data_IF_829768184240
#
_entry.id   IF_829768184240
#
_cell.length_a   1.000
_cell.length_b   1.000
_cell.length_c   1.000
_cell.angle_alpha   90.00
_cell.angle_beta   90.00
_cell.angle_gamma   90.00
#
_symmetry.space_group_name_H-M   'P 1'
#
loop_
_entity.id
_entity.type
_entity.pdbx_description
1 polymer ?
#
# COMPACT_ATOMS: atom_id res chain seq x y z
N UNK A 1 -5.68 10.61 11.40
CA UNK A 1 -7.05 10.53 12.13
C UNK A 1 -7.95 10.09 11.02
N UNK A 2 -8.78 10.34 11.68
CA UNK A 2 -10.07 9.56 10.70
C UNK A 2 -11.93 9.50 11.49
N UNK A 3 -12.81 9.72 10.72
CA UNK A 3 -14.15 10.04 11.64
C UNK A 3 -14.66 8.43 11.86
N UNK A 4 -15.71 8.02 12.39
CA UNK A 4 -16.56 6.98 12.53
C UNK A 4 -16.62 5.85 11.54
N UNK A 5 -17.07 6.89 10.46
CA UNK A 5 -17.60 5.71 9.18
C UNK A 5 -16.29 5.14 8.49
N UNK A 6 -14.58 5.82 9.04
CA UNK A 6 -13.78 5.46 8.19
C UNK A 6 -13.89 4.20 8.14
N UNK A 7 -13.89 2.88 9.19
CA UNK A 7 -13.80 1.66 9.40
C UNK A 7 -15.00 0.68 8.24
N UNK A 8 -16.24 1.10 8.43
CA UNK A 8 -17.18 1.30 7.88
C UNK A 8 -17.18 1.26 6.35
N UNK A 9 -16.51 2.54 5.55
CA UNK A 9 -16.20 3.26 4.43
C UNK A 9 -15.40 2.50 3.81
N UNK A 10 -14.12 1.74 4.27
CA UNK A 10 -13.56 1.26 3.83
C UNK A 10 -13.21 -0.23 3.82
N UNK A 11 -14.23 -0.85 4.43
CA UNK A 11 -15.24 -2.30 4.69
C UNK A 11 -13.91 -3.01 5.65
N UNK A 12 -13.20 -2.51 6.46
CA UNK A 12 -12.61 -3.21 6.80
C UNK A 12 -13.14 -3.99 8.37
N UNK A 13 -12.45 -4.36 8.43
CA UNK A 13 -13.44 -6.12 9.35
C UNK A 13 -12.46 -5.62 11.33
N UNK A 14 -13.60 -5.65 11.91
CA UNK A 14 -12.85 -5.59 13.75
C UNK A 14 -13.09 -6.79 13.71
N UNK A 15 -11.61 -7.14 14.51
CA UNK A 15 -12.04 -8.71 14.73
C UNK A 15 -11.42 -8.60 16.45
N UNK A 16 -11.78 -7.33 16.93
CA UNK A 16 -12.06 -7.65 18.72
C UNK A 16 -12.71 -6.25 19.00
N UNK A 17 -12.51 -5.68 20.09
CA UNK A 17 -13.53 -4.55 20.57
C UNK A 17 -15.16 -4.24 19.64
N UNK A 18 -14.60 -2.64 19.29
CA UNK A 18 -15.66 -2.45 18.59
C UNK A 18 -14.69 -1.11 17.81
N UNK A 19 -16.15 -0.31 16.80
CA UNK A 19 -15.24 0.65 15.80
C UNK A 19 -15.96 1.99 17.21
N UNK A 20 -15.13 3.24 16.51
CA UNK A 20 -15.71 4.46 16.84
C UNK A 20 -17.13 4.47 16.90
N UNK A 21 -18.18 4.88 17.79
CA UNK A 21 -19.58 5.44 17.65
C UNK A 21 -20.13 6.75 18.36
N UNK A 22 -20.84 7.10 18.38
CA UNK A 22 -21.05 8.91 18.53
C UNK A 22 -22.40 8.30 19.68
N UNK A 23 -22.80 6.49 19.56
CA UNK A 23 -23.70 6.47 20.86
C UNK A 23 -22.84 5.81 21.80
N UNK A 24 -21.49 5.44 21.68
CA UNK A 24 -21.18 5.50 23.12
C UNK A 24 -20.14 6.63 23.83
N UNK A 25 -20.86 7.83 23.39
CA UNK A 25 -20.11 9.29 23.89
C UNK A 25 -19.26 9.78 23.24
N UNK A 26 -18.25 9.99 24.39
CA UNK A 26 -16.93 10.68 23.37
C UNK A 26 -15.55 9.76 23.68
N UNK A 27 -15.61 8.87 22.11
CA UNK A 27 -14.41 8.38 21.83
C UNK A 27 -13.60 9.21 21.47
N UNK A 28 -12.99 10.59 21.78
CA UNK A 28 -12.10 11.25 21.06
C UNK A 28 -10.62 10.88 21.52
N UNK A 29 -10.42 10.19 23.23
CA UNK A 29 -9.62 9.66 23.92
C UNK A 29 -9.55 8.25 23.59
N UNK A 30 -10.05 7.70 22.56
CA UNK A 30 -10.12 6.27 22.02
C UNK A 30 -9.33 6.09 20.59
N UNK A 31 -8.81 4.76 21.02
CA UNK A 31 -7.68 4.55 19.56
C UNK A 31 -8.47 2.84 19.00
N UNK A 32 -8.21 3.06 17.32
CA UNK A 32 -8.48 1.66 17.12
C UNK A 32 -6.81 1.40 16.37
N UNK A 33 -6.86 -0.13 16.48
CA UNK A 33 -5.41 -0.33 15.96
C UNK A 33 -5.32 -1.59 14.84
N UNK A 34 -4.48 -1.97 13.98
CA UNK A 34 -4.37 -3.06 13.24
C UNK A 34 -4.20 -3.90 14.09
N UNK A 35 -3.66 -5.59 13.36
CA UNK A 35 -3.36 -6.51 14.14
C UNK A 35 -1.67 -6.50 14.34
N UNK A 36 -1.20 -5.97 12.99
CA UNK A 36 0.16 -5.65 13.31
C UNK A 36 0.91 -4.76 14.57
N UNK A 37 0.02 -3.92 14.49
CA UNK A 37 0.02 -2.95 15.69
C UNK A 37 0.04 -3.22 17.28
N UNK A 38 -0.70 -4.41 17.39
CA UNK A 38 -1.43 -5.02 18.29
C UNK A 38 0.07 -5.93 18.73
N UNK A 39 0.69 -6.70 17.85
CA UNK A 39 2.09 -7.49 17.77
C UNK A 39 3.40 -6.60 18.30
N UNK A 40 3.46 -5.24 17.71
CA UNK A 40 4.56 -4.43 17.98
C UNK A 40 4.36 -4.08 19.04
N UNK A 41 2.99 -3.51 19.51
CA UNK A 41 3.43 -3.18 20.83
C UNK A 41 3.59 -4.45 22.02
N UNK A 42 3.50 -5.27 21.58
CA UNK A 42 4.22 -6.85 22.37
C UNK A 42 2.73 -7.52 23.47
N UNK A 43 1.80 -7.31 22.75
CA UNK A 43 0.25 -8.02 23.28
C UNK A 43 0.48 -9.39 22.37
N UNK A 44 -0.29 -10.24 22.92
CA UNK A 44 -0.10 -11.84 23.04
C UNK A 44 -1.56 -11.71 21.84
N UNK A 45 -2.60 -11.22 22.18
CA UNK A 45 -3.70 -11.37 21.40
C UNK A 45 -4.18 -10.16 21.17
N UNK A 46 -5.25 -10.44 20.42
CA UNK A 46 -5.89 -8.71 20.04
C UNK A 46 -7.00 -8.64 21.22
N UNK A 47 -7.51 -9.75 21.80
CA UNK A 47 -8.57 -9.43 22.73
C UNK A 47 -7.93 -8.69 24.12
N UNK A 48 -6.50 -9.14 24.16
CA UNK A 48 -5.68 -8.64 25.16
C UNK A 48 -5.24 -7.18 25.16
N UNK A 49 -5.59 -6.35 24.29
CA UNK A 49 -5.13 -4.98 23.89
C UNK A 49 -6.21 -4.34 23.84
N UNK A 50 -7.66 -5.18 24.34
CA UNK A 50 -8.92 -4.08 24.48
C UNK A 50 -8.48 -3.60 25.40
N UNK A 51 -8.70 -2.29 26.02
CA UNK A 51 -8.89 -1.20 27.43
C UNK A 51 -7.48 -1.19 27.53
N UNK A 52 -6.25 -1.26 27.35
CA UNK A 52 -4.99 -1.04 27.71
C UNK A 52 -4.58 0.36 27.02
N UNK A 53 -3.77 1.03 27.73
CA UNK A 53 -3.46 2.87 27.74
C UNK A 53 -2.45 2.26 26.67
N UNK A 54 -2.29 3.49 25.53
CA UNK A 54 -0.70 3.34 24.62
C UNK A 54 -0.12 4.77 24.54
N UNK A 55 1.10 5.19 24.74
CA UNK A 55 1.16 6.61 24.87
C UNK A 55 1.17 6.85 23.23
N UNK A 56 0.94 7.51 22.51
CA UNK A 56 1.07 7.97 21.22
C UNK A 56 1.43 9.65 20.72
N UNK A 57 2.79 9.43 20.53
CA UNK A 57 3.48 11.16 20.38
C UNK A 57 2.76 12.52 19.88
N UNK A 58 1.53 12.05 19.22
CA UNK A 58 1.25 13.41 18.90
C UNK A 58 0.27 13.61 19.89
N UNK A 59 -0.03 13.25 21.08
CA UNK A 59 -1.37 13.30 22.11
C UNK A 59 -0.93 13.49 23.04
N UNK A 60 -1.40 14.30 23.95
CA UNK A 60 -0.75 14.94 25.31
C UNK A 60 -1.09 13.99 26.07
N UNK A 61 -2.07 12.37 26.27
CA UNK A 61 -2.32 12.17 27.35
C UNK A 61 -2.47 10.35 26.51
N UNK A 62 -2.27 9.51 27.53
CA UNK A 62 -2.56 8.08 26.83
C UNK A 62 -3.91 7.98 26.24
N UNK A 63 -4.17 7.60 25.21
CA UNK A 63 -5.13 6.78 24.45
C UNK A 63 -5.59 5.41 24.60
N UNK A 64 -6.74 4.92 25.14
CA UNK A 64 -7.32 3.68 25.31
C UNK A 64 -7.51 3.45 24.15
N UNK A 65 -7.19 1.63 23.47
CA UNK A 65 -7.14 1.00 22.89
C UNK A 65 -9.17 0.49 22.68
N UNK A 66 -10.05 0.94 22.23
CA UNK A 66 -10.95 0.39 22.08
C UNK A 66 -11.15 -0.35 20.89
N UNK A 67 -10.61 -0.93 20.06
CA UNK A 67 -10.84 -2.04 18.69
C UNK A 67 -9.92 -2.45 18.10
N UNK A 68 -9.88 -3.55 17.56
CA UNK A 68 -8.81 -3.83 16.86
C UNK A 68 -9.39 -4.78 15.20
N UNK A 69 -8.80 -3.82 14.08
CA UNK A 69 -8.92 -3.86 13.00
C UNK A 69 -8.20 -4.82 12.22
N UNK A 70 -8.51 -6.05 11.20
CA UNK A 70 -7.67 -7.03 10.51
C UNK A 70 -6.77 -6.25 9.68
N UNK A 71 -5.56 -6.59 9.18
CA UNK A 71 -4.22 -5.88 8.52
C UNK A 71 -4.70 -6.08 7.37
N UNK A 72 -4.70 -4.53 6.86
CA UNK A 72 -5.01 -4.13 5.63
C UNK A 72 -4.15 -3.74 4.81
N UNK A 73 -3.77 -3.42 3.47
CA UNK A 73 -3.15 -2.87 2.75
C UNK A 73 -3.26 -1.43 2.52
N UNK A 74 -2.18 -0.19 2.97
CA UNK A 74 -2.45 1.30 2.96
C UNK A 74 -1.64 1.48 2.09
N UNK A 75 -1.03 0.41 1.13
CA UNK A 75 0.16 0.47 0.32
C UNK A 75 0.37 -0.75 -0.76
N UNK A 76 0.82 -0.66 -1.63
CA UNK A 76 1.47 -2.15 -2.77
C UNK A 76 0.50 -3.00 -2.13
N UNK A 77 0.31 -4.35 -2.73
CA UNK A 77 0.36 -5.33 -1.54
C UNK A 77 2.33 -6.01 -2.30
N UNK A 78 2.53 -5.81 -2.50
CA UNK A 78 4.29 -6.09 -2.15
C UNK A 78 4.92 -6.11 -1.31
N UNK A 79 4.34 -4.75 0.21
CA UNK A 79 4.93 -4.20 1.21
C UNK A 79 4.17 -4.97 2.67
N UNK A 80 5.13 -5.30 3.35
CA UNK A 80 4.56 -5.65 4.62
C UNK A 80 3.66 -5.01 5.03
N UNK A 81 2.63 -5.64 5.95
CA UNK A 81 1.41 -4.60 6.76
C UNK A 81 2.31 -3.99 7.56
N UNK A 82 1.92 -2.49 7.76
CA UNK A 82 2.83 -1.42 8.45
C UNK A 82 1.85 -1.45 10.10
N UNK A 83 1.96 -1.02 11.39
CA UNK A 83 1.07 -1.03 12.43
C UNK A 83 0.34 0.15 12.01
N UNK A 84 -0.64 0.83 12.33
CA UNK A 84 -1.93 1.74 12.15
C UNK A 84 -2.76 1.79 13.40
N UNK A 85 -2.21 3.33 13.58
CA UNK A 85 -3.21 3.40 14.69
C UNK A 85 -4.39 4.43 14.06
N UNK A 86 -5.50 4.43 13.98
CA UNK A 86 -7.10 5.09 14.22
C UNK A 86 -6.87 6.24 15.40
N UNK A 87 -7.07 7.04 15.13
CA UNK A 87 -7.02 8.26 15.78
C UNK A 87 -8.38 9.36 15.71
N UNK A 88 -9.11 9.36 16.26
CA UNK A 88 -10.16 10.24 16.00
C UNK A 88 -9.81 12.06 15.84
N UNK A 89 -11.15 12.74 14.60
CA UNK A 89 -10.62 13.48 14.06
C UNK A 89 -9.92 14.89 15.01
N UNK A 90 -11.65 14.66 15.85
CA UNK A 90 -11.39 15.62 16.96
C UNK A 90 -10.24 15.92 17.70
N UNK A 91 -9.71 14.54 18.44
CA UNK A 91 -8.29 14.47 19.38
C UNK A 91 -7.01 15.05 18.65
N UNK A 92 -7.04 15.11 17.27
CA UNK A 92 -5.95 15.86 16.48
C UNK A 92 -6.07 16.75 15.33
N UNK A 93 -7.23 17.78 16.11
CA UNK A 93 -8.00 19.06 15.33
C UNK A 93 -7.15 19.88 14.58
N UNK A 94 -5.73 20.00 15.52
CA UNK A 94 -4.87 20.32 15.10
C UNK A 94 -4.11 20.35 13.69
N UNK A 95 -3.84 18.69 13.33
CA UNK A 95 -3.57 18.46 11.89
C UNK A 95 -4.69 18.38 11.10
N UNK A 96 -4.38 19.13 9.34
CA UNK A 96 -4.91 19.66 8.78
C UNK A 96 -5.47 18.21 8.22
N UNK A 97 -6.86 18.29 8.00
CA UNK A 97 -7.71 16.94 7.25
C UNK A 97 -7.42 16.92 5.65
N UNK A 98 -6.47 16.73 5.11
CA UNK A 98 -6.08 16.28 3.42
C UNK A 98 -6.78 15.31 2.80
N UNK A 99 -7.98 14.81 3.25
CA UNK A 99 -8.34 14.00 1.58
C UNK A 99 -10.14 13.97 2.69
N UNK A 100 -11.14 13.98 2.07
CA UNK A 100 -12.47 13.39 2.00
C UNK A 100 -12.73 12.46 1.57
N UNK A 101 -13.22 11.14 1.89
CA UNK A 101 -13.23 10.18 0.96
C UNK A 101 -14.74 9.41 0.76
N UNK A 102 -15.36 9.24 -0.56
CA UNK A 102 -16.60 9.41 -0.68
C UNK A 102 -17.25 8.23 -1.20
N UNK A 103 -17.63 7.34 -0.62
CA UNK A 103 -18.12 5.77 -1.24
C UNK A 103 -19.00 5.52 -2.14
N UNK A 104 -18.96 5.23 -3.33
CA UNK A 104 -20.20 4.99 -4.37
C UNK A 104 -20.90 3.49 -4.10
N UNK A 105 -21.99 3.84 -4.22
CA UNK A 105 -22.13 2.53 -4.03
C UNK A 105 -23.28 1.98 -5.37
N UNK A 106 -23.28 3.14 -6.10
CA UNK A 106 -24.36 2.27 -7.36
C UNK A 106 -24.34 4.00 -8.58
N UNK A 107 -23.98 4.12 -9.53
CA UNK A 107 -24.27 5.23 -10.26
C UNK A 107 -23.20 4.98 -11.03
N UNK A 108 -23.05 6.59 -12.07
CA UNK A 108 -21.97 6.90 -12.76
C UNK A 108 -21.17 7.76 -11.94
N UNK A 109 -19.57 7.47 -11.93
CA UNK A 109 -18.55 8.54 -11.21
C UNK A 109 -18.23 9.71 -11.38
N UNK A 110 -18.59 10.31 -13.02
CA UNK A 110 -18.55 10.66 -13.39
C UNK A 110 -19.44 11.79 -13.08
N UNK A 111 -20.66 11.55 -13.03
CA UNK A 111 -22.14 12.25 -12.27
C UNK A 111 -21.44 12.93 -11.08
N UNK A 112 -21.34 11.75 -9.77
CA UNK A 112 -21.11 12.36 -8.87
C UNK A 112 -19.70 12.63 -8.51
N UNK A 113 -18.71 12.72 -9.45
CA UNK A 113 -17.82 14.22 -9.57
C UNK A 113 -18.12 15.21 -10.31
N UNK A 114 -19.06 15.51 -10.80
CA UNK A 114 -19.59 16.79 -11.23
C UNK A 114 -20.68 17.33 -10.25
N UNK A 115 -20.98 16.35 -9.73
CA UNK A 115 -22.18 16.76 -8.40
C UNK A 115 -21.34 17.61 -7.02
N UNK A 116 -20.02 16.23 -6.57
CA UNK A 116 -19.51 17.34 -5.78
C UNK A 116 -18.19 18.39 -5.97
N UNK A 117 -18.12 18.72 -7.58
CA UNK A 117 -17.51 20.01 -8.07
C UNK A 117 -18.61 20.74 -7.69
N UNK A 118 -19.91 21.03 -7.79
CA UNK A 118 -20.53 21.96 -7.77
C UNK A 118 -21.24 22.43 -6.55
N UNK A 119 -21.04 21.31 -5.21
CA UNK A 119 -21.11 21.38 -3.73
C UNK A 119 -19.74 22.25 -3.62
N UNK A 120 -18.77 21.56 -3.85
CA UNK A 120 -17.09 22.24 -3.64
C UNK A 120 -17.31 23.85 -3.85
N UNK A 121 -17.85 24.24 -5.09
CA UNK A 121 -17.40 25.31 -4.90
C UNK A 121 -18.51 26.56 -5.01
N UNK A 122 -19.47 25.81 -4.24
CA UNK A 122 -20.37 26.88 -3.22
C UNK A 122 -19.88 26.85 -2.54
N UNK A 123 -19.01 26.53 -1.35
CA UNK A 123 -18.39 26.50 0.21
C UNK A 123 -16.56 26.62 0.03
N UNK A 124 -16.08 26.70 -1.24
CA UNK A 124 -14.90 26.66 -1.29
C UNK A 124 -14.18 26.98 -2.84
N UNK A 125 -14.80 28.39 -3.30
CA UNK A 125 -14.57 29.18 -4.55
C UNK A 125 -13.52 29.21 -4.41
N UNK A 126 -12.49 29.56 -3.71
CA UNK A 126 -11.22 30.34 -3.82
C UNK A 126 -9.97 28.87 -3.74
N UNK A 127 -10.44 27.64 -3.28
CA UNK A 127 -9.79 26.46 -3.34
C UNK A 127 -9.45 25.28 -4.56
N UNK A 128 -8.55 24.56 -5.12
CA UNK A 128 -9.15 24.12 -6.46
C UNK A 128 -9.52 22.67 -5.76
N UNK A 129 -10.02 22.03 -6.42
CA UNK A 129 -10.88 21.30 -6.42
C UNK A 129 -10.19 19.90 -7.30
N UNK A 130 -9.45 19.44 -6.73
CA UNK A 130 -8.86 17.75 -6.25
C UNK A 130 -8.89 16.54 -6.32
N UNK A 131 -9.41 15.56 -7.38
CA UNK A 131 -9.95 14.44 -6.78
C UNK A 131 -9.21 13.34 -7.67
N UNK A 132 -8.98 12.26 -7.19
CA UNK A 132 -8.55 10.61 -7.56
C UNK A 132 -9.08 9.67 -7.22
N UNK A 133 -9.25 8.81 -7.87
CA UNK A 133 -10.25 7.56 -7.33
C UNK A 133 -9.04 6.73 -6.96
N UNK A 134 -9.42 5.94 -6.34
CA UNK A 134 -8.72 4.71 -5.39
C UNK A 134 -8.28 3.47 -5.66
N UNK A 135 -8.71 3.35 -6.54
CA UNK A 135 -8.59 2.43 -7.73
C UNK A 135 -7.43 2.70 -8.52
N UNK A 136 -7.60 3.79 -9.61
CA UNK A 136 -6.46 4.25 -10.11
C UNK A 136 -5.26 4.63 -9.30
N UNK A 137 -5.19 5.10 -8.22
CA UNK A 137 -3.93 5.30 -7.15
C UNK A 137 -3.19 3.90 -7.27
N UNK A 138 -4.09 2.79 -6.66
CA UNK A 138 -3.14 1.40 -6.88
C UNK A 138 -3.10 0.96 -7.99
N UNK A 139 -3.22 1.76 -9.33
CA UNK A 139 -3.04 0.98 -9.75
C UNK A 139 -1.69 1.62 -10.59
N UNK A 140 -1.80 2.86 -10.22
CA UNK A 140 -0.29 3.68 -10.58
C UNK A 140 0.84 3.05 -10.04
N UNK A 141 0.76 2.52 -8.67
CA UNK A 141 1.71 1.64 -7.97
C UNK A 141 2.29 0.39 -8.89
N UNK A 142 1.30 -0.33 -9.02
CA UNK A 142 1.48 -1.40 -9.68
C UNK A 142 2.32 -1.48 -11.58
N UNK A 143 1.87 -0.22 -12.31
CA UNK A 143 2.76 -0.06 -13.31
C UNK A 143 4.35 -0.11 -13.09
N UNK A 144 4.47 0.80 -12.11
CA UNK A 144 5.93 0.85 -11.71
C UNK A 144 6.77 -0.68 -11.72
N UNK A 145 6.06 -1.42 -10.96
CA UNK A 145 6.95 -2.93 -10.82
C UNK A 145 6.58 -3.89 -11.87
N UNK A 146 6.05 -3.23 -12.78
CA UNK A 146 5.62 -3.97 -14.28
C UNK A 146 6.17 -3.71 -15.33
N UNK A 147 6.49 -2.22 -15.46
CA UNK A 147 7.70 -1.92 -16.23
C UNK A 147 9.10 -2.02 -15.64
N UNK A 148 9.68 -2.37 -14.35
CA UNK A 148 10.81 -2.49 -14.03
C UNK A 148 10.60 -4.22 -14.16
N UNK A 149 10.02 -5.17 -13.90
CA UNK A 149 9.87 -6.33 -14.92
C UNK A 149 10.16 -6.48 -16.40
N UNK A 150 9.91 -5.74 -17.17
CA UNK A 150 10.39 -5.90 -18.45
C UNK A 150 11.60 -4.99 -18.92
N UNK A 151 12.42 -4.54 -18.09
CA UNK A 151 13.53 -4.28 -18.34
C UNK A 151 14.72 -4.90 -17.44
N UNK A 152 14.52 -5.78 -16.33
CA UNK A 152 14.96 -6.75 -15.99
C UNK A 152 14.94 -7.87 -16.89
N UNK A 153 13.84 -8.05 -17.66
CA UNK A 153 13.31 -9.30 -19.01
C UNK A 153 14.22 -9.14 -19.83
N UNK A 154 14.44 -7.42 -20.50
CA UNK A 154 14.76 -7.04 -21.78
C UNK A 154 16.23 -7.35 -21.57
N UNK A 155 16.88 -7.12 -20.21
CA UNK A 155 18.97 -7.03 -19.85
C UNK A 155 18.74 -8.28 -19.61
N UNK A 156 17.86 -9.58 -18.75
CA UNK A 156 18.64 -10.66 -18.75
C UNK A 156 18.23 -11.14 -20.41
N UNK A 157 17.62 -11.44 -21.45
CA UNK A 157 17.78 -11.36 -22.33
C UNK A 157 18.69 -10.98 -23.51
N UNK A 158 19.31 -9.91 -23.14
CA UNK A 158 20.01 -9.36 -23.88
C UNK A 158 21.37 -10.08 -23.51
N UNK A 159 21.90 -10.43 -22.03
CA UNK A 159 22.47 -11.26 -21.32
C UNK A 159 23.05 -12.51 -21.91
N UNK A 160 21.93 -13.07 -21.82
CA UNK A 160 21.93 -14.86 -22.66
C UNK A 160 22.35 -14.22 -24.09
N UNK A 161 21.71 -13.96 -24.69
CA UNK A 161 22.28 -13.19 -26.11
C UNK A 161 24.07 -13.35 -26.26
N UNK A 162 24.56 -12.61 -25.54
CA UNK A 162 25.86 -12.41 -25.61
C UNK A 162 26.57 -13.80 -25.02
N UNK A 163 26.23 -14.23 -24.08
CA UNK A 163 26.46 -15.88 -23.15
C UNK A 163 26.88 -16.70 -24.33
N UNK A 164 25.95 -16.95 -25.78
CA UNK A 164 25.56 -17.52 -26.38
C UNK A 164 26.46 -17.41 -27.62
N UNK A 165 26.49 -16.05 -27.85
CA UNK A 165 27.39 -15.50 -29.04
C UNK A 165 28.83 -16.09 -28.33
N UNK A 166 29.24 -15.66 -27.81
CA UNK A 166 30.57 -15.89 -26.83
C UNK A 166 31.14 -17.43 -26.41
N UNK A 167 29.81 -18.27 -26.42
CA UNK A 167 29.93 -19.94 -26.23
C UNK A 167 29.76 -20.08 -27.89
N UNK A 168 29.61 -19.98 -28.89
CA UNK A 168 30.24 -20.15 -30.26
C UNK A 168 30.87 -19.45 -30.76
N UNK A 169 31.59 -18.74 -30.84
CA UNK A 169 33.13 -17.99 -31.16
C UNK A 169 33.96 -18.96 -30.62
N UNK A 170 33.78 -19.51 -28.91
CA UNK A 170 34.71 -20.34 -28.66
C UNK A 170 34.61 -21.99 -28.99
N UNK A 171 33.52 -22.05 -29.55
CA UNK A 171 33.13 -23.82 -30.20
C UNK A 171 33.98 -23.81 -31.71
N UNK A 172 33.61 -22.32 -32.62
CA UNK A 172 34.15 -22.27 -34.21
C UNK A 172 35.96 -22.21 -33.68
N UNK A 173 36.43 -21.29 -32.65
CA UNK A 173 37.93 -21.75 -31.97
C UNK A 173 38.28 -22.84 -32.28
N UNK A 174 37.66 -23.37 -31.32
CA UNK A 174 38.05 -24.78 -30.71
C UNK A 174 38.49 -25.88 -32.26
N UNK A 175 36.77 -26.12 -32.78
CA UNK A 175 37.18 -26.74 -34.33
C UNK A 175 38.01 -26.23 -34.64
N UNK A 176 38.54 -25.19 -35.09
CA UNK A 176 39.30 -24.71 -36.63
C UNK A 176 40.53 -25.24 -35.92
N UNK A 177 41.13 -24.91 -34.16
CA UNK A 177 42.24 -25.64 -34.54
C UNK A 177 42.44 -26.83 -34.64
N UNK A 178 41.02 -28.16 -33.67
CA UNK A 178 41.61 -29.33 -33.70
C UNK A 178 41.28 -29.34 -35.71
N UNK A 179 40.70 -29.19 -36.42
CA UNK A 179 41.22 -29.36 -38.04
C UNK A 179 42.27 -29.31 -38.38
N UNK A 180 42.92 -28.05 -38.07
CA UNK A 180 44.24 -27.54 -38.51
C UNK A 180 45.38 -28.88 -38.17
N UNK A 181 45.18 -29.46 -36.58
CA UNK A 181 45.54 -30.90 -35.73
C UNK A 181 45.74 -32.11 -36.81
N UNK A 182 44.44 -32.34 -36.88
CA UNK A 182 44.15 -33.55 -37.65
C UNK A 182 44.70 -33.63 -39.43
N UNK A 183 44.36 -32.46 -40.18
CA UNK A 183 44.96 -32.19 -40.91
C UNK A 183 46.45 -32.33 -41.38
N UNK A 184 47.31 -31.80 -40.35
CA UNK A 184 49.10 -32.26 -40.14
C UNK A 184 48.95 -33.76 -39.98
N UNK A 185 48.34 -34.42 -39.07
CA UNK A 185 48.47 -35.78 -38.82
C UNK A 185 48.00 -37.05 -39.83
N UNK A 186 47.11 -36.31 -40.75
CA UNK A 186 47.12 -37.22 -41.95
C UNK A 186 47.94 -36.81 -43.46
N UNK A 187 49.23 -36.27 -43.28
CA UNK A 187 49.57 -35.50 -44.10
C UNK A 187 51.04 -36.48 -43.63
N UNK A 188 51.19 -36.96 -42.24
CA UNK A 188 52.69 -37.68 -41.84
C UNK A 188 51.93 -38.90 -41.72
#
# INVERSE_FOLDING_TARGET
ACDPDYVDAYGLQVVAGRNFSEDYGDDVDKLVINETAVRNLGFTSNDEAIGELVNVECTDAPMQIIGVVKDYHQQALSKNYTPIMLIHKDKIAWLPQRYISIVMTSGDPRELVSQVHEIWNQYFADSSFDYFFLDQFFDHQYRQDEVFGVMIGAFTGLAIFISCLGLWVLVMFSCSTRTKEMGIRKVL
#
